data_IF_122995194073
#
_entry.id   IF_122995194073
#
_cell.length_a   1.000
_cell.length_b   1.000
_cell.length_c   1.000
_cell.angle_alpha   90.00
_cell.angle_beta   90.00
_cell.angle_gamma   90.00
#
_symmetry.space_group_name_H-M   'P 1'
#
loop_
_entity.id
_entity.type
_entity.pdbx_description
1 polymer ?
#
# COMPACT_ATOMS: atom_id res chain seq x y z
N UNK A 1 -18.83 -5.23 -12.86
CA UNK A 1 -18.21 -4.20 -12.55
C UNK A 1 -19.59 -4.45 -11.25
N UNK A 2 -20.89 -5.29 -10.74
CA UNK A 2 -21.23 -5.89 -9.78
C UNK A 2 -20.49 -6.44 -8.57
N UNK A 3 -19.28 -7.14 -9.15
CA UNK A 3 -18.43 -8.34 -8.81
C UNK A 3 -17.60 -7.75 -8.11
N UNK A 4 -17.21 -6.50 -8.36
CA UNK A 4 -15.82 -5.83 -7.38
C UNK A 4 -16.62 -5.65 -6.19
N UNK A 5 -17.43 -4.51 -5.71
CA UNK A 5 -18.39 -4.51 -4.85
C UNK A 5 -18.54 -5.82 -3.95
N UNK A 6 -19.29 -7.21 -4.01
CA UNK A 6 -19.06 -8.22 -3.69
C UNK A 6 -17.93 -8.84 -3.29
N UNK A 7 -16.57 -8.16 -4.25
CA UNK A 7 -15.10 -8.60 -3.50
C UNK A 7 -14.46 -8.19 -2.17
N UNK A 8 -15.42 -7.13 -2.15
CA UNK A 8 -15.09 -6.11 -0.74
C UNK A 8 -15.71 -7.08 0.96
N UNK A 9 -17.33 -7.09 0.34
CA UNK A 9 -17.90 -8.15 1.12
C UNK A 9 -17.37 -9.40 1.42
N UNK A 10 -17.15 -9.93 -0.11
CA UNK A 10 -16.34 -11.23 0.51
C UNK A 10 -15.55 -11.53 1.52
N UNK A 11 -14.01 -10.35 1.01
CA UNK A 11 -12.87 -9.97 1.70
C UNK A 11 -13.59 -9.72 3.40
N UNK A 12 -14.28 -9.08 3.48
CA UNK A 12 -14.68 -8.85 5.07
C UNK A 12 -15.11 -9.72 5.59
N UNK A 13 -15.58 -10.73 5.16
CA UNK A 13 -16.29 -12.13 5.37
C UNK A 13 -14.79 -12.91 5.76
N UNK A 14 -14.35 -13.00 5.52
CA UNK A 14 -12.32 -13.34 5.42
C UNK A 14 -11.83 -14.45 4.31
N UNK A 15 -12.89 -14.12 2.90
CA UNK A 15 -12.32 -14.96 1.92
C UNK A 15 -11.01 -14.77 1.71
N UNK A 16 -10.05 -16.02 1.52
CA UNK A 16 -8.90 -15.62 0.85
C UNK A 16 -8.41 -15.75 -0.31
N UNK A 17 -9.50 -16.58 -1.33
CA UNK A 17 -9.73 -16.33 -2.37
C UNK A 17 -10.09 -14.80 -3.00
N UNK A 18 -10.91 -14.51 -2.46
CA UNK A 18 -11.37 -13.10 -2.81
C UNK A 18 -10.17 -12.25 -2.97
N UNK A 19 -9.72 -12.37 -1.52
CA UNK A 19 -8.60 -11.22 -1.26
C UNK A 19 -7.32 -11.36 -2.44
N UNK A 20 -7.02 -13.05 -2.43
CA UNK A 20 -5.81 -12.96 -3.41
C UNK A 20 -5.99 -12.40 -5.17
N UNK A 21 -7.67 -12.15 -5.22
CA UNK A 21 -7.76 -11.80 -6.68
C UNK A 21 -7.78 -9.90 -6.39
N UNK A 22 -8.46 -9.52 -5.15
CA UNK A 22 -8.20 -7.84 -4.85
C UNK A 22 -6.33 -7.74 -5.13
N UNK A 23 -5.65 -8.92 -4.59
CA UNK A 23 -4.42 -8.40 -4.05
C UNK A 23 -3.79 -8.78 -5.65
N UNK A 24 -4.19 -9.68 -6.53
CA UNK A 24 -3.40 -9.49 -7.90
C UNK A 24 -4.00 -8.48 -8.69
N UNK A 25 -5.13 -7.77 -8.43
CA UNK A 25 -5.64 -6.80 -9.32
C UNK A 25 -5.09 -5.47 -8.95
N UNK A 26 -4.60 -5.31 -7.94
CA UNK A 26 -4.22 -4.08 -7.27
C UNK A 26 -2.62 -3.63 -6.77
N UNK A 27 -2.08 -4.81 -6.54
CA UNK A 27 -0.65 -4.92 -6.65
C UNK A 27 -0.06 -4.28 -7.32
N UNK A 28 0.12 -4.39 -8.57
CA UNK A 28 0.89 -3.88 -9.80
C UNK A 28 0.16 -2.37 -9.48
N UNK A 29 -1.07 -1.80 -9.72
CA UNK A 29 -1.21 -0.45 -9.74
C UNK A 29 -0.31 0.16 -8.22
N UNK A 30 -0.39 -0.41 -7.19
CA UNK A 30 -0.20 0.12 -6.42
C UNK A 30 1.69 0.68 -6.22
N UNK A 31 2.73 -0.55 -6.90
CA UNK A 31 3.86 -0.23 -7.04
C UNK A 31 4.00 0.54 -8.37
N UNK A 32 3.36 1.27 -9.30
CA UNK A 32 3.61 2.05 -10.05
C UNK A 32 2.98 3.22 -9.97
N UNK A 33 2.56 3.14 -8.53
CA UNK A 33 2.12 4.87 -7.35
C UNK A 33 3.41 4.92 -6.73
N UNK A 34 3.52 3.34 -6.12
CA UNK A 34 4.26 4.18 -5.35
C UNK A 34 5.91 4.68 -5.71
N UNK A 35 6.32 4.13 -6.96
CA UNK A 35 7.41 4.42 -8.11
C UNK A 35 7.22 6.08 -8.06
N UNK A 36 6.29 6.61 -7.80
CA UNK A 36 6.49 8.29 -8.47
C UNK A 36 6.86 8.69 -7.04
N UNK A 37 7.01 8.24 -6.12
CA UNK A 37 8.34 8.69 -5.09
C UNK A 37 9.27 8.08 -4.73
N UNK A 38 9.25 6.66 -5.22
CA UNK A 38 10.74 5.94 -5.13
C UNK A 38 11.30 5.18 -6.12
N UNK A 39 12.50 5.14 -6.04
CA UNK A 39 13.33 5.12 -7.39
C UNK A 39 13.63 3.48 -7.23
N UNK A 40 13.39 2.55 -5.44
CA UNK A 40 13.82 1.79 -5.61
C UNK A 40 12.20 0.82 -5.54
N UNK A 41 12.52 -0.49 -6.92
CA UNK A 41 12.04 -1.18 -7.08
C UNK A 41 11.64 -2.14 -6.15
N UNK A 42 12.57 -2.51 -5.18
CA UNK A 42 11.94 -3.37 -3.98
C UNK A 42 11.38 -2.60 -2.64
N UNK A 43 11.79 -1.77 -2.71
CA UNK A 43 10.82 -0.75 -2.11
C UNK A 43 9.93 -0.49 -2.41
N UNK A 44 9.20 -0.04 -4.18
CA UNK A 44 7.82 -0.32 -4.11
C UNK A 44 7.11 -1.47 -3.96
N UNK A 45 7.70 -2.33 -3.56
CA UNK A 45 7.33 -3.55 -3.97
C UNK A 45 6.74 -3.85 -2.75
N UNK A 46 7.38 -3.56 -1.20
CA UNK A 46 7.29 -3.27 0.24
C UNK A 46 6.29 -2.62 0.51
N UNK A 47 6.23 -1.18 0.24
CA UNK A 47 5.02 -0.20 0.55
C UNK A 47 4.21 -1.19 0.25
N UNK A 48 3.92 -1.71 -1.35
CA UNK A 48 2.25 -2.09 -1.71
C UNK A 48 2.05 -3.00 -1.21
N UNK A 49 2.86 -4.38 -1.02
CA UNK A 49 2.55 -5.59 0.50
C UNK A 49 2.33 -4.70 1.44
N UNK A 50 2.73 -4.39 2.12
CA UNK A 50 2.58 -3.55 3.22
C UNK A 50 0.94 -3.02 2.96
N UNK A 51 0.53 -2.12 2.28
CA UNK A 51 -1.01 -1.42 2.29
C UNK A 51 -1.70 -2.37 2.16
N UNK A 52 -1.46 -3.28 1.17
CA UNK A 52 -2.38 -4.60 1.02
C UNK A 52 -2.71 -5.61 2.32
N UNK A 53 -1.31 -6.01 2.59
CA UNK A 53 -1.82 -6.72 4.34
C UNK A 53 -2.55 -5.84 5.01
N UNK A 54 -2.39 -4.66 5.71
CA UNK A 54 -2.93 -3.44 6.43
C UNK A 54 -4.84 -3.44 6.02
N UNK A 55 -4.85 -3.96 4.96
CA UNK A 55 -6.35 -3.84 4.47
C UNK A 55 -7.10 -5.33 4.86
N UNK A 56 -6.03 -6.13 4.66
CA UNK A 56 -6.53 -7.60 5.47
C UNK A 56 -7.00 -7.49 6.72
N UNK A 57 -5.89 -6.93 7.15
CA UNK A 57 -6.14 -7.10 8.62
C UNK A 57 -7.16 -5.63 9.26
N UNK A 58 -7.67 -4.91 8.17
CA UNK A 58 -8.72 -4.43 8.59
C UNK A 58 -9.88 -4.26 7.79
N UNK A 59 -9.64 -5.65 7.58
CA UNK A 59 -10.83 -5.71 6.31
C UNK A 59 -12.66 -5.51 6.80
N UNK A 60 -12.57 -5.50 8.29
CA UNK A 60 -13.64 -5.79 8.44
C UNK A 60 -14.22 -3.93 8.71
N UNK A 61 -13.80 -3.20 8.73
CA UNK A 61 -13.84 -1.67 8.55
C UNK A 61 -14.15 -1.05 7.46
N UNK A 62 -14.64 -2.11 6.66
CA UNK A 62 -14.63 -1.68 4.61
C UNK A 62 -15.57 -2.22 4.17
N UNK A 63 -16.60 -1.23 3.91
CA UNK A 63 -17.70 -1.39 3.38
C UNK A 63 -17.94 -1.93 1.86
N UNK A 64 -17.16 -0.43 0.95
CA UNK A 64 -17.22 -0.15 -0.18
C UNK A 64 -15.76 0.46 -0.64
N UNK A 65 -15.73 -0.29 -1.91
CA UNK A 65 -14.62 -0.28 -2.74
C UNK A 65 -14.01 0.76 -2.64
N UNK A 66 -14.51 2.53 -2.95
CA UNK A 66 -13.99 3.23 -2.69
C UNK A 66 -13.38 4.27 -1.34
N UNK A 67 -13.52 3.77 -0.13
CA UNK A 67 -13.10 3.58 0.99
C UNK A 67 -11.51 3.00 1.23
N UNK A 68 -11.72 1.23 0.21
CA UNK A 68 -10.55 0.46 0.49
C UNK A 68 -9.56 1.20 -0.43
N UNK A 69 -9.94 1.74 -1.69
CA UNK A 69 -8.82 2.54 -2.53
C UNK A 69 -8.34 3.38 -1.77
N UNK A 70 -9.04 4.18 -0.93
CA UNK A 70 -8.90 5.69 -0.75
C UNK A 70 -7.87 4.77 0.63
N UNK A 71 -7.64 4.27 0.83
CA UNK A 71 -7.11 3.66 2.50
C UNK A 71 -5.45 3.18 1.85
N UNK A 72 -5.79 2.50 0.67
CA UNK A 72 -4.64 1.99 -0.06
C UNK A 72 -3.84 3.03 -0.58
N UNK A 73 -3.81 3.83 -1.20
CA UNK A 73 -3.63 5.09 -2.05
C UNK A 73 -3.06 5.69 -0.46
N UNK A 74 -3.52 5.88 0.51
CA UNK A 74 -3.25 6.82 1.37
C UNK A 74 -2.15 6.33 2.14
N UNK A 75 -1.89 5.33 2.61
CA UNK A 75 -1.47 4.22 3.13
C UNK A 75 -0.16 4.01 2.29
N UNK A 76 0.05 3.60 1.17
CA UNK A 76 1.33 3.42 0.45
C UNK A 76 2.07 5.23 0.18
N UNK A 77 0.88 6.23 0.22
CA UNK A 77 1.67 7.20 -0.27
C UNK A 77 2.61 8.18 1.09
N UNK A 78 2.53 7.49 2.41
CA UNK A 78 2.31 7.75 3.41
C UNK A 78 3.70 6.87 4.00
N UNK A 79 3.70 5.88 3.72
CA UNK A 79 4.94 4.82 3.28
C UNK A 79 5.88 5.21 2.53
N UNK A 80 5.78 6.21 1.82
CA UNK A 80 6.74 6.01 0.54
C UNK A 80 7.42 7.76 1.21
N UNK A 81 6.64 8.77 1.42
CA UNK A 81 7.34 9.70 2.44
C UNK A 81 7.64 9.46 3.35
N UNK A 82 7.54 8.54 4.37
CA UNK A 82 8.03 8.16 5.36
C UNK A 82 9.29 7.78 5.38
N UNK A 83 9.78 6.70 4.16
CA UNK A 83 11.03 6.26 3.24
C UNK A 83 11.70 7.83 3.20
N UNK A 84 11.12 8.49 2.12
CA UNK A 84 12.29 9.88 1.84
C UNK A 84 12.89 10.44 2.77
N UNK A 85 11.44 10.75 4.13
CA UNK A 85 12.42 11.44 5.40
C UNK A 85 13.43 10.69 5.87
N UNK A 86 13.21 9.73 6.10
CA UNK A 86 14.24 8.79 6.94
C UNK A 86 16.09 9.04 6.15
N UNK A 87 15.67 8.71 4.68
CA UNK A 87 16.73 8.73 3.53
C UNK A 87 17.74 9.79 3.57
N UNK A 88 16.39 11.32 3.96
CA UNK A 88 16.74 12.88 4.12
C UNK A 88 17.67 12.79 5.13
N UNK A 89 17.04 12.36 6.24
CA UNK A 89 18.03 12.67 7.32
C UNK A 89 18.58 11.20 7.98
N UNK A 90 19.15 10.52 7.19
CA UNK A 90 20.08 9.85 7.83
C UNK A 90 21.54 10.33 6.80
N UNK A 91 20.86 11.40 5.54
CA UNK A 91 22.08 11.59 4.02
C UNK A 91 22.68 13.22 5.30
N UNK A 92 21.56 14.07 5.93
CA UNK A 92 21.98 15.13 6.86
C UNK A 92 23.13 14.93 7.93
N UNK A 93 22.62 13.76 8.58
CA UNK A 93 23.47 13.46 9.60
C UNK A 93 24.98 12.60 9.33
N UNK A 94 25.12 12.02 8.28
CA UNK A 94 26.50 11.80 7.55
C UNK A 94 26.87 13.44 7.25
N UNK A 95 26.37 13.95 6.10
CA UNK A 95 27.08 15.53 5.81
C UNK A 95 27.29 16.31 7.14
N UNK A 96 26.95 15.98 8.43
CA UNK A 96 27.22 16.33 9.45
C UNK A 96 28.51 15.78 10.31
N UNK A 97 28.10 15.03 10.21
CA UNK A 97 29.09 14.30 11.20
C UNK A 97 30.51 13.86 10.13
N UNK A 98 30.75 14.18 8.72
CA UNK A 98 32.17 14.26 8.10
C UNK A 98 32.68 15.73 8.10
N UNK A 99 31.36 16.79 8.51
CA UNK A 99 32.41 18.07 9.21
C UNK A 99 32.49 18.43 10.16
#
# INVERSE_FOLDING_TARGET
MEMKQNIVSDIKRGSLPAFKEFFDDYYIMLCVFAARYLKDDEQCKDVAQEALAGYWERREDFDDIYKVKGYLYTVTRNSCLNILRHAKVSQDYQKNYED
#
